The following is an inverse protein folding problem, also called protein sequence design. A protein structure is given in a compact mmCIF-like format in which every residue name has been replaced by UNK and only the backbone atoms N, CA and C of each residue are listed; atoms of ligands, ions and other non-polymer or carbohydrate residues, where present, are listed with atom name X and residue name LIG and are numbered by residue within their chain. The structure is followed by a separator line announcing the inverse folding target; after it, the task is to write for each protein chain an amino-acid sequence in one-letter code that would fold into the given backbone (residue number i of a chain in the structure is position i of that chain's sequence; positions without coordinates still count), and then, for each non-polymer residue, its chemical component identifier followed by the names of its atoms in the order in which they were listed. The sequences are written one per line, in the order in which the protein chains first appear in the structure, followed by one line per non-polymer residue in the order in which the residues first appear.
data_IF_227450644057
#
_entry.id   IF_227450644057
#
_cell.length_a   1.000
_cell.length_b   1.000
_cell.length_c   1.000
_cell.angle_alpha   90.00
_cell.angle_beta   90.00
_cell.angle_gamma   90.00
#
_symmetry.space_group_name_H-M   'P 1'
#
loop_
_entity.id
_entity.type
_entity.pdbx_description
1 polymer ?
#
# COMPACT_ATOMS: atom_id res chain seq x y z
N UNK A 1 30.64 -12.50 11.60
CA UNK A 1 30.55 -10.70 12.07
C UNK A 1 31.08 -9.86 10.50
N UNK A 2 31.33 -10.78 9.56
CA UNK A 2 31.75 -9.57 7.59
C UNK A 2 30.76 -9.93 7.10
N UNK A 3 29.84 -10.20 7.45
CA UNK A 3 28.23 -10.60 6.26
C UNK A 3 27.82 -9.58 6.44
N UNK A 4 27.75 -8.19 8.32
CA UNK A 4 27.12 -7.18 8.38
C UNK A 4 27.65 -6.10 7.77
N UNK A 5 28.53 -6.05 7.04
CA UNK A 5 28.90 -4.35 6.44
C UNK A 5 28.82 -4.82 4.79
N UNK A 6 28.40 -5.99 4.51
CA UNK A 6 27.93 -6.15 3.05
C UNK A 6 26.63 -6.20 2.42
N UNK A 7 25.74 -5.96 3.58
CA UNK A 7 24.21 -6.07 3.59
C UNK A 7 24.05 -4.57 3.84
N UNK A 8 24.89 -3.78 4.37
CA UNK A 8 24.19 -2.62 4.79
C UNK A 8 23.88 -1.51 3.06
N UNK A 9 24.48 -2.44 1.89
CA UNK A 9 24.57 -1.21 1.19
C UNK A 9 23.34 -2.62 -0.41
N UNK A 10 23.10 -3.55 0.11
CA UNK A 10 22.22 -4.16 -0.58
C UNK A 10 20.51 -3.53 -0.69
N UNK A 11 20.20 -3.90 -1.84
CA UNK A 11 18.53 -3.25 -2.15
C UNK A 11 18.07 -4.64 -2.09
N UNK A 12 18.33 -6.01 -2.55
CA UNK A 12 17.78 -7.04 -2.32
C UNK A 12 18.64 -7.99 -1.52
N UNK A 13 18.15 -9.65 -0.90
CA UNK A 13 18.68 -10.30 -0.52
C UNK A 13 17.57 -11.50 -0.83
N UNK A 14 18.12 -12.73 -1.01
CA UNK A 14 17.94 -14.04 -1.00
C UNK A 14 18.58 -14.82 -0.14
N UNK A 15 17.91 -15.48 0.80
CA UNK A 15 18.05 -16.39 1.77
C UNK A 15 18.08 -17.62 1.47
N UNK A 16 18.86 -18.37 1.07
CA UNK A 16 18.85 -20.09 0.51
C UNK A 16 17.87 -20.74 1.47
N UNK A 17 17.31 -22.05 0.79
CA UNK A 17 16.06 -22.74 1.33
C UNK A 17 17.56 -24.27 2.73
N UNK A 18 18.84 -23.66 2.33
CA UNK A 18 19.91 -24.57 3.48
C UNK A 18 20.12 -23.57 4.62
N UNK A 19 19.44 -22.12 4.69
CA UNK A 19 19.32 -21.73 5.90
C UNK A 19 18.64 -21.75 7.10
N UNK A 20 18.65 -22.53 7.89
CA UNK A 20 18.01 -23.13 8.83
C UNK A 20 17.54 -21.69 10.32
N UNK A 21 18.50 -20.84 10.32
CA UNK A 21 18.13 -19.57 11.43
C UNK A 21 18.57 -18.58 10.59
N UNK A 22 17.48 -17.20 11.17
CA UNK A 22 18.13 -15.94 10.95
C UNK A 22 18.60 -14.93 11.86
N UNK A 23 19.64 -14.78 12.42
CA UNK A 23 19.69 -14.04 13.84
C UNK A 23 19.23 -12.91 13.94
N UNK A 24 19.35 -12.14 15.40
CA UNK A 24 18.87 -10.74 15.60
C UNK A 24 19.55 -9.81 14.71
N UNK A 25 18.79 -9.13 14.22
CA UNK A 25 19.52 -7.34 13.60
C UNK A 25 20.01 -7.44 12.29
N UNK A 26 19.84 -8.62 11.26
CA UNK A 26 20.61 -9.32 9.88
C UNK A 26 19.75 -8.92 9.45
N UNK A 27 18.94 -8.34 9.14
CA UNK A 27 17.74 -7.80 7.62
C UNK A 27 17.52 -6.44 7.91
N UNK A 28 18.42 -6.01 8.75
CA UNK A 28 17.97 -4.82 9.30
C UNK A 28 18.56 -3.45 8.57
N UNK A 29 19.27 -3.38 6.98
CA UNK A 29 20.05 -2.41 6.29
C UNK A 29 18.76 -1.62 5.62
N UNK A 30 19.13 -0.30 5.91
CA UNK A 30 18.08 0.65 5.62
C UNK A 30 17.64 1.10 3.93
N UNK A 31 19.06 0.38 3.48
CA UNK A 31 18.72 0.03 1.69
C UNK A 31 18.15 -1.17 1.23
N UNK A 32 17.86 -2.39 2.08
CA UNK A 32 17.29 -2.97 1.64
C UNK A 32 15.79 -3.14 1.85
N UNK A 33 14.87 -3.23 0.30
CA UNK A 33 13.81 -3.22 -0.17
C UNK A 33 13.03 -4.22 0.07
N UNK A 34 14.08 -5.67 -0.46
CA UNK A 34 13.18 -6.51 -0.80
C UNK A 34 14.21 -8.17 -0.20
N UNK A 35 13.36 -8.71 0.35
CA UNK A 35 14.02 -9.96 1.23
C UNK A 35 12.90 -11.23 0.81
N UNK A 36 13.66 -12.37 0.23
CA UNK A 36 12.98 -13.20 -0.58
C UNK A 36 14.01 -14.55 0.41
N UNK A 37 12.67 -15.26 0.90
CA UNK A 37 13.50 -16.67 1.47
C UNK A 37 12.59 -17.52 1.15
N UNK A 38 13.74 -18.44 0.62
CA UNK A 38 13.36 -19.98 -0.04
C UNK A 38 13.28 -21.14 0.73
N UNK A 39 13.51 -20.96 1.80
CA UNK A 39 12.73 -22.09 2.49
C UNK A 39 11.98 -21.17 3.71
N UNK A 40 12.31 -22.04 5.12
CA UNK A 40 11.51 -21.61 6.32
C UNK A 40 12.38 -21.56 7.25
N UNK A 41 13.16 -20.79 7.42
CA UNK A 41 14.29 -20.50 8.56
C UNK A 41 13.61 -20.20 10.08
N UNK A 42 13.81 -20.59 11.31
CA UNK A 42 13.89 -19.72 12.21
C UNK A 42 14.34 -18.03 12.00
N UNK A 43 13.25 -17.18 12.62
CA UNK A 43 13.49 -16.00 12.36
C UNK A 43 13.70 -15.44 13.78
N UNK A 44 15.07 -15.30 14.04
CA UNK A 44 15.48 -14.37 15.66
C UNK A 44 14.38 -12.99 15.68
N UNK A 45 14.07 -12.71 16.93
CA UNK A 45 13.95 -11.13 17.50
C UNK A 45 14.58 -10.21 16.90
N UNK A 46 13.71 -9.33 16.72
CA UNK A 46 14.13 -7.94 15.73
C UNK A 46 15.27 -8.78 14.26
N UNK A 47 15.10 -9.83 13.83
CA UNK A 47 15.84 -10.21 12.83
C UNK A 47 15.51 -9.47 11.06
N UNK A 48 14.36 -8.88 11.24
CA UNK A 48 13.68 -7.96 10.15
C UNK A 48 13.38 -6.20 10.75
N UNK A 49 13.92 -5.71 9.64
CA UNK A 49 14.02 -4.41 10.32
C UNK A 49 13.09 -3.25 9.77
N UNK A 50 12.98 -2.25 10.01
CA UNK A 50 12.10 -1.18 9.71
C UNK A 50 12.45 -0.32 8.49
N UNK A 51 11.14 -0.32 7.79
CA UNK A 51 10.77 0.55 6.23
C UNK A 51 10.69 0.07 5.60
N UNK A 52 9.45 0.14 4.73
CA UNK A 52 9.00 -0.21 3.51
C UNK A 52 9.21 -1.62 2.93
N UNK A 53 9.46 -2.78 3.15
CA UNK A 53 10.49 -3.55 2.47
C UNK A 53 9.01 -4.80 2.38
N UNK A 54 9.15 -5.50 0.83
CA UNK A 54 8.94 -6.50 0.25
C UNK A 54 9.50 -8.05 1.08
N UNK A 55 8.41 -8.65 1.99
CA UNK A 55 9.23 -10.13 2.55
C UNK A 55 8.32 -11.04 1.67
N UNK A 56 9.46 -11.99 0.53
CA UNK A 56 8.71 -13.12 -0.64
C UNK A 56 8.78 -14.15 -0.10
N UNK A 57 8.25 -15.19 0.78
CA UNK A 57 8.44 -16.26 0.75
C UNK A 57 8.13 -17.53 -0.21
N UNK A 58 8.88 -18.30 -0.62
CA UNK A 58 8.67 -19.55 -1.41
C UNK A 58 8.38 -20.83 -0.83
N UNK A 59 8.67 -21.44 0.64
CA UNK A 59 8.15 -22.22 0.98
C UNK A 59 6.56 -22.21 1.21
N UNK A 60 5.73 -23.22 0.87
CA UNK A 60 4.47 -23.73 1.78
C UNK A 60 4.58 -23.61 3.13
N UNK A 61 5.36 -24.29 4.32
CA UNK A 61 5.82 -23.55 5.44
C UNK A 61 6.24 -22.26 5.65
N UNK A 62 5.38 -21.45 6.65
CA UNK A 62 5.81 -20.64 7.12
C UNK A 62 6.83 -20.61 8.18
N UNK A 63 7.91 -19.41 8.37
CA UNK A 63 8.86 -19.50 9.44
C UNK A 63 8.54 -19.46 10.59
N UNK A 64 9.14 -20.22 11.72
CA UNK A 64 9.04 -20.00 12.87
C UNK A 64 9.35 -18.75 12.90
N UNK A 65 8.81 -17.52 14.10
CA UNK A 65 8.94 -16.33 14.53
C UNK A 65 9.05 -16.11 15.30
N UNK A 66 10.18 -15.11 15.94
CA UNK A 66 10.67 -14.70 17.32
C UNK A 66 9.52 -13.66 17.68
N UNK A 67 9.56 -13.16 19.24
CA UNK A 67 8.37 -12.36 19.36
C UNK A 67 8.44 -10.78 18.60
N UNK A 68 9.56 -10.21 18.13
CA UNK A 68 9.80 -8.86 17.67
C UNK A 68 10.10 -9.12 16.14
N UNK A 69 10.37 -10.13 15.51
CA UNK A 69 10.71 -10.45 14.27
C UNK A 69 10.58 -9.79 13.28
N UNK A 70 9.52 -8.72 13.24
CA UNK A 70 8.99 -7.92 12.47
C UNK A 70 8.70 -6.87 12.85
N UNK A 71 9.15 -5.48 13.37
CA UNK A 71 9.16 -4.05 13.66
C UNK A 71 8.70 -3.10 12.60
N UNK A 72 8.12 -3.30 11.95
CA UNK A 72 7.21 -2.17 10.46
C UNK A 72 5.83 -2.18 10.39
N UNK A 73 5.26 -0.90 10.29
CA UNK A 73 4.27 -0.85 9.71
C UNK A 73 3.75 -0.79 8.53
N UNK A 74 5.38 -1.05 7.84
CA UNK A 74 4.84 -0.98 6.09
C UNK A 74 5.28 -2.06 5.40
N UNK A 75 5.81 -3.03 6.40
CA UNK A 75 5.86 -4.74 5.92
C UNK A 75 4.94 -5.17 4.90
N UNK A 76 4.84 -5.27 3.73
CA UNK A 76 4.48 -6.51 2.86
C UNK A 76 5.27 -7.76 2.79
N UNK A 77 3.96 -8.74 3.08
CA UNK A 77 4.74 -10.23 3.29
C UNK A 77 3.74 -10.71 2.12
N UNK A 78 4.65 -11.66 1.46
CA UNK A 78 3.90 -12.92 0.34
C UNK A 78 4.07 -13.88 0.38
N UNK A 79 3.20 -14.90 0.29
CA UNK A 79 3.46 -16.17 0.40
C UNK A 79 3.58 -16.40 -0.70
N UNK A 80 3.72 -17.65 -0.88
CA UNK A 80 4.00 -18.34 -2.35
C UNK A 80 2.70 -18.43 -3.44
N UNK A 81 1.88 -18.75 -2.27
CA UNK A 81 0.32 -18.58 -3.33
C UNK A 81 -0.13 -18.51 -2.59
N UNK A 82 -1.81 -18.16 -2.87
CA UNK A 82 -3.27 -17.94 -2.21
C UNK A 82 -3.53 -18.90 -1.33
N UNK A 83 -3.10 -20.06 -1.54
CA UNK A 83 -3.58 -21.41 -0.52
C UNK A 83 -2.74 -21.04 0.19
N UNK A 84 -1.98 -20.22 0.73
CA UNK A 84 -0.43 -20.18 2.00
C UNK A 84 -1.11 -19.17 2.43
N UNK A 85 -2.00 -18.05 2.15
CA UNK A 85 -2.34 -16.62 2.46
C UNK A 85 -2.75 -17.03 4.35
N UNK A 86 -3.59 -17.92 4.66
CA UNK A 86 -4.04 -18.16 5.96
C UNK A 86 -3.24 -18.32 6.78
N UNK A 87 -2.43 -19.84 6.52
CA UNK A 87 -1.53 -20.10 7.43
C UNK A 87 -0.32 -19.21 7.70
N UNK A 88 0.44 -17.70 6.54
CA UNK A 88 0.98 -17.35 6.65
C UNK A 88 0.37 -16.42 7.69
N UNK A 89 -0.73 -16.03 7.87
CA UNK A 89 -1.32 -14.81 8.35
C UNK A 89 -1.58 -15.05 9.47
N UNK A 90 -1.97 -16.51 10.49
CA UNK A 90 -2.01 -17.16 11.63
C UNK A 90 -0.75 -17.32 12.09
N UNK A 91 0.45 -17.63 11.56
CA UNK A 91 1.47 -17.84 11.82
C UNK A 91 2.03 -16.63 12.46
N UNK A 92 1.92 -15.35 11.37
CA UNK A 92 2.99 -13.97 11.97
C UNK A 92 1.86 -13.61 12.55
N UNK A 93 0.83 -13.03 13.00
CA UNK A 93 -0.28 -12.36 13.51
C UNK A 93 0.12 -11.88 14.58
N UNK A 94 0.66 -13.01 15.49
CA UNK A 94 1.08 -12.67 17.03
C UNK A 94 2.25 -12.11 17.08
N UNK A 95 3.32 -11.96 16.10
CA UNK A 95 4.53 -11.99 16.44
C UNK A 95 5.14 -10.41 15.44
N UNK A 96 4.04 -9.29 14.93
CA UNK A 96 4.01 -8.19 14.65
C UNK A 96 3.70 -7.05 15.91
N UNK A 97 3.95 -5.95 15.46
CA UNK A 97 4.21 -5.03 15.91
C UNK A 97 2.78 -4.53 16.75
N UNK A 98 2.09 -5.45 16.94
CA UNK A 98 0.27 -5.12 17.06
C UNK A 98 -0.35 -4.05 18.04
N UNK A 99 0.85 -4.04 18.62
CA UNK A 99 0.71 -3.33 19.81
C UNK A 99 0.65 -1.25 19.65
N UNK A 100 0.91 -1.82 18.24
CA UNK A 100 1.05 0.11 17.43
C UNK A 100 -0.10 0.05 16.68
N UNK A 101 -0.96 -0.80 16.64
CA UNK A 101 -2.02 -0.83 15.65
C UNK A 101 -1.60 -0.76 13.96
N UNK A 102 -0.49 -1.43 13.80
CA UNK A 102 -0.46 -1.93 12.30
C UNK A 102 -1.11 -3.13 11.88
N UNK A 103 -1.28 -2.87 10.92
CA UNK A 103 -2.31 -4.61 9.66
C UNK A 103 -1.43 -5.20 9.30
N UNK A 104 -1.11 -6.48 9.48
CA UNK A 104 -0.21 -7.61 8.44
C UNK A 104 -1.45 -7.92 7.63
N UNK A 105 -0.87 -6.95 6.08
CA UNK A 105 -1.55 -7.54 5.11
C UNK A 105 -0.49 -9.08 4.24
N UNK A 106 -0.80 -10.24 4.24
CA UNK A 106 -0.69 -11.10 3.66
C UNK A 106 -1.27 -11.24 2.43
N UNK A 107 -0.15 -11.21 0.96
CA UNK A 107 -1.09 -12.25 -0.18
C UNK A 107 -0.29 -12.93 -0.63
N UNK A 108 -0.38 -13.56 -1.81
CA UNK A 108 -0.10 -14.91 -2.16
C UNK A 108 0.19 -14.68 -3.97
N UNK A 109 1.03 -15.43 -3.97
CA UNK A 109 2.26 -15.43 -5.17
C UNK A 109 2.70 -13.73 -5.62
N UNK A 110 3.67 -13.96 -6.05
CA UNK A 110 4.45 -12.36 -6.33
C UNK A 110 4.86 -12.26 -8.16
N UNK A 111 4.35 -11.10 -8.40
CA UNK A 111 4.50 -10.98 -9.93
C UNK A 111 5.24 -9.36 -9.87
N UNK A 112 6.28 -9.18 -10.49
CA UNK A 112 6.59 -8.07 -10.96
C UNK A 112 6.27 -7.31 -12.74
N UNK A 113 5.68 -6.38 -12.97
CA UNK A 113 5.94 -5.80 -14.50
C UNK A 113 6.31 -4.09 -13.99
N UNK A 114 7.19 -3.53 -14.76
CA UNK A 114 7.08 -2.29 -14.81
C UNK A 114 7.41 -1.94 -13.67
N UNK A 115 8.70 -1.71 -13.08
CA UNK A 115 8.93 -1.60 -11.51
C UNK A 115 7.80 -1.97 -10.46
N UNK A 116 6.95 -2.33 -10.73
CA UNK A 116 5.03 -2.91 -9.70
C UNK A 116 5.33 -4.21 -9.42
N UNK A 117 5.70 -4.33 -7.98
CA UNK A 117 5.33 -5.86 -7.65
C UNK A 117 4.12 -6.24 -7.18
N UNK A 118 3.24 -7.04 -7.80
CA UNK A 118 2.03 -7.23 -7.77
C UNK A 118 1.81 -8.90 -7.37
N UNK A 119 0.87 -8.82 -6.13
CA UNK A 119 0.55 -10.07 -5.88
C UNK A 119 -1.16 -10.41 -5.82
N UNK A 120 -1.45 -12.16 -5.49
CA UNK A 120 -3.09 -11.80 -5.31
C UNK A 120 -3.31 -11.81 -4.33
N UNK A 121 -4.89 -11.33 -3.52
CA UNK A 121 -5.63 -11.55 -3.05
C UNK A 121 -6.74 -12.91 -2.38
N UNK A 122 -7.07 -13.43 -1.19
CA UNK A 122 -7.99 -14.06 -1.32
C UNK A 122 -9.01 -14.11 -2.46
N UNK A 123 -10.01 -12.93 -2.52
CA UNK A 123 -10.80 -12.95 -3.03
C UNK A 123 -10.58 -13.30 -4.30
N UNK A 124 -9.40 -13.46 -5.03
CA UNK A 124 -8.80 -13.76 -6.16
C UNK A 124 -8.23 -12.79 -7.01
N UNK A 125 -8.91 -11.63 -7.34
CA UNK A 125 -8.20 -10.86 -7.54
C UNK A 125 -6.60 -10.13 -6.94
N UNK A 126 -6.14 -9.41 -8.40
CA UNK A 126 -4.73 -8.95 -7.97
C UNK A 126 -4.45 -7.49 -6.49
N UNK A 127 -3.70 -7.36 -6.27
CA UNK A 127 -3.16 -5.97 -5.38
C UNK A 127 -1.67 -5.55 -5.60
N UNK A 128 -1.39 -4.10 -6.66
CA UNK A 128 -0.32 -3.47 -6.37
C UNK A 128 0.40 -3.02 -5.06
N UNK A 129 1.52 -4.11 -4.81
CA UNK A 129 1.52 -4.19 -3.50
C UNK A 129 3.06 -3.21 -3.23
N UNK A 130 4.19 -3.00 -4.03
CA UNK A 130 5.51 -2.36 -3.40
C UNK A 130 5.34 -1.88 -4.91
N UNK A 131 6.27 -0.47 -4.77
CA UNK A 131 7.16 -0.43 -6.32
C UNK A 131 8.19 0.70 -5.97
N UNK A 132 9.46 -0.28 -6.51
CA UNK A 132 10.65 -0.15 -6.47
C UNK A 132 11.60 1.03 -7.47
N UNK A 133 10.33 1.59 -8.71
CA UNK A 133 11.28 2.52 -9.79
C UNK A 133 11.77 4.19 -8.98
N UNK A 134 12.26 4.06 -9.89
CA UNK A 134 12.72 5.66 -9.81
C UNK A 134 11.71 6.20 -11.21
N UNK A 135 11.04 5.72 -12.16
CA UNK A 135 10.88 6.37 -13.14
C UNK A 135 9.33 7.72 -12.68
N UNK A 136 9.03 8.52 -12.81
CA UNK A 136 8.02 9.52 -12.87
C UNK A 136 6.81 9.10 -13.29
N UNK A 137 6.69 8.54 -14.71
CA UNK A 137 5.32 7.99 -15.04
C UNK A 137 5.11 6.59 -15.02
N UNK A 138 3.82 5.89 -13.90
CA UNK A 138 3.71 4.94 -14.06
C UNK A 138 2.13 4.35 -14.23
N UNK A 139 2.67 3.27 -15.46
CA UNK A 139 0.42 2.37 -15.83
C UNK A 139 0.56 1.34 -14.92
N UNK A 140 -0.13 1.44 -14.02
CA UNK A 140 -0.81 0.11 -13.66
C UNK A 140 -1.21 -1.31 -14.32
N UNK A 141 -0.95 -2.04 -14.08
CA UNK A 141 -1.47 -3.32 -14.99
C UNK A 141 -3.35 -3.76 -14.53
N UNK A 142 -3.99 -3.41 -15.98
CA UNK A 142 -5.28 -3.93 -15.49
C UNK A 142 -5.52 -5.68 -15.04
N UNK A 143 -4.38 -6.22 -15.76
CA UNK A 143 -4.89 -7.74 -15.66
C UNK A 143 -3.23 -8.07 -15.45
N UNK A 144 -3.55 -8.98 -14.51
CA UNK A 144 -2.22 -9.51 -13.75
C UNK A 144 -1.93 -11.17 -13.96
N UNK A 145 -0.90 -12.21 -14.10
CA UNK A 145 -0.57 -13.43 -14.16
C UNK A 145 0.05 -13.40 -13.30
N UNK A 146 -0.96 -14.28 -12.08
CA UNK A 146 -0.16 -14.23 -10.82
C UNK A 146 -0.81 -16.33 -10.56
N UNK A 147 0.07 -16.94 -10.42
CA UNK A 147 -0.13 -18.27 -10.10
C UNK A 147 -0.88 -19.03 -11.42
N UNK A 148 -0.21 -19.09 -12.78
CA UNK A 148 -1.06 -19.34 -13.79
C UNK A 148 -2.22 -18.95 -14.15
N UNK A 149 -3.23 -18.01 -13.16
CA UNK A 149 -4.17 -17.22 -13.53
C UNK A 149 -4.34 -15.62 -13.45
N UNK A 150 -5.19 -15.31 -14.72
CA UNK A 150 -5.13 -13.96 -15.04
C UNK A 150 -5.91 -13.19 -13.70
N UNK A 151 -5.35 -12.53 -12.92
CA UNK A 151 -6.70 -11.72 -12.35
C UNK A 151 -6.35 -9.97 -12.18
N UNK A 152 -7.70 -9.32 -12.11
CA UNK A 152 -7.88 -8.06 -12.39
C UNK A 152 -7.08 -7.12 -11.27
N UNK A 153 -6.65 -6.21 -11.65
CA UNK A 153 -6.10 -5.09 -10.41
C UNK A 153 -7.14 -4.44 -9.76
N UNK A 154 -7.58 -4.50 -8.36
CA UNK A 154 -8.74 -4.82 -7.62
C UNK A 154 -7.86 -3.74 -6.66
N UNK A 155 -7.14 -3.11 -6.23
CA UNK A 155 -6.30 -2.75 -5.25
C UNK A 155 -5.08 -1.93 -5.26
N UNK A 156 -4.89 -0.84 -4.93
CA UNK A 156 -3.41 -0.40 -5.08
C UNK A 156 -3.44 -0.18 -3.47
N UNK A 157 -2.06 -0.68 -2.68
CA UNK A 157 -1.70 -1.31 -1.52
C UNK A 157 -1.31 0.31 -0.61
N UNK A 158 -1.58 0.17 0.55
CA UNK A 158 -1.40 1.25 1.57
C UNK A 158 0.37 1.52 1.17
N UNK A 159 0.86 2.72 0.67
CA UNK A 159 2.01 3.51 0.96
C UNK A 159 2.82 3.17 -0.49
N UNK A 160 1.90 2.50 -1.69
CA UNK A 160 2.37 2.05 -3.05
C UNK A 160 3.36 3.45 -3.64
N UNK A 161 3.41 4.52 -3.57
CA UNK A 161 3.81 5.79 -3.57
C UNK A 161 3.96 6.52 -2.76
N UNK A 162 4.01 6.13 -1.66
CA UNK A 162 4.48 6.70 -0.39
C UNK A 162 5.52 7.76 -1.09
N UNK A 163 5.56 8.79 -0.42
CA UNK A 163 7.10 10.16 -1.03
C UNK A 163 7.65 9.98 -2.04
N UNK A 164 7.02 9.42 -3.32
CA UNK A 164 7.68 9.22 -4.51
C UNK A 164 7.33 10.63 -5.19
N UNK A 165 8.31 10.44 -6.33
CA UNK A 165 8.61 11.81 -7.20
C UNK A 165 7.91 11.46 -8.81
N UNK A 166 6.47 10.57 -8.60
CA UNK A 166 5.79 10.57 -9.19
C UNK A 166 4.92 12.00 -10.35
N UNK A 167 4.85 12.13 -11.88
CA UNK A 167 4.41 13.03 -11.96
C UNK A 167 2.79 12.59 -13.09
N UNK A 168 2.99 11.04 -13.06
CA UNK A 168 1.86 10.79 -13.99
C UNK A 168 1.50 9.25 -13.53
N UNK A 169 -0.06 8.77 -12.99
CA UNK A 169 -0.13 6.92 -13.00
C UNK A 169 -1.80 6.96 -13.54
N UNK A 170 -1.35 5.94 -14.25
CA UNK A 170 -2.69 5.56 -14.70
C UNK A 170 -3.33 4.29 -14.09
N UNK A 171 -4.16 4.50 -13.42
CA UNK A 171 -4.78 3.33 -12.51
C UNK A 171 -5.93 2.71 -13.43
N UNK A 172 -5.97 1.32 -13.58
CA UNK A 172 -6.98 0.75 -14.66
C UNK A 172 -9.00 1.20 -13.68
N UNK A 173 -9.51 1.06 -14.25
CA UNK A 173 -11.16 1.08 -14.18
C UNK A 173 -11.57 -0.01 -13.16
N UNK A 174 -10.93 -1.24 -13.04
CA UNK A 174 -11.02 -2.08 -11.96
C UNK A 174 -10.54 -1.99 -11.13
N UNK A 175 -10.18 -0.60 -10.39
CA UNK A 175 -9.28 -0.64 -9.14
C UNK A 175 -10.78 -0.06 -8.26
N UNK A 176 -10.62 -0.77 -7.86
CA UNK A 176 -11.89 -0.35 -5.94
C UNK A 176 -11.64 0.16 -4.66
N UNK A 177 -10.09 -0.01 -4.42
CA UNK A 177 -9.83 0.06 -3.46
C UNK A 177 -8.33 0.77 -3.29
N UNK A 178 -8.33 2.19 -3.10
CA UNK A 178 -6.52 2.93 -2.76
C UNK A 178 -6.17 3.21 -1.14
N UNK A 179 -5.68 2.26 -0.52
CA UNK A 179 -4.71 2.09 0.09
C UNK A 179 -4.16 3.34 0.84
N UNK A 180 -4.48 3.32 2.74
CA UNK A 180 -4.00 4.78 2.79
C UNK A 180 -2.89 5.26 2.69
N UNK A 181 -2.19 6.67 2.51
CA UNK A 181 -1.13 7.02 2.39
C UNK A 181 -0.16 6.18 1.01
N UNK A 182 -1.05 5.71 -0.37
CA UNK A 182 -1.31 5.36 -1.38
C UNK A 182 -0.20 6.27 -1.98
N UNK A 183 -0.45 7.61 -2.39
CA UNK A 183 0.02 8.53 -2.60
C UNK A 183 0.44 10.08 -1.64
N UNK A 184 0.96 9.57 -0.27
CA UNK A 184 1.12 10.50 0.50
C UNK A 184 2.25 11.13 0.25
N UNK A 185 2.01 12.17 0.09
CA UNK A 185 3.51 13.82 -0.51
C UNK A 185 4.18 13.43 -1.93
N UNK A 186 3.58 12.73 -2.48
CA UNK A 186 3.60 12.59 -4.53
C UNK A 186 3.34 14.24 -4.93
N UNK A 187 3.91 15.14 -4.03
CA UNK A 187 3.92 16.20 -4.47
C UNK A 187 4.01 16.83 -5.93
N UNK A 188 4.63 16.26 -6.65
CA UNK A 188 4.79 16.26 -8.04
C UNK A 188 4.02 15.68 -9.18
N UNK A 189 2.92 14.84 -8.50
CA UNK A 189 1.91 14.58 -9.15
C UNK A 189 0.77 15.09 -9.84
N UNK A 190 0.96 15.26 -11.34
CA UNK A 190 0.14 16.35 -11.87
C UNK A 190 -0.91 15.49 -12.72
N UNK A 191 -0.93 14.13 -13.49
CA UNK A 191 -1.61 13.40 -14.10
C UNK A 191 -1.68 12.07 -13.00
N UNK A 192 -3.19 12.20 -12.60
CA UNK A 192 -4.25 10.77 -12.69
C UNK A 192 -5.32 11.00 -12.15
N UNK A 193 -6.12 10.17 -13.02
CA UNK A 193 -7.43 10.06 -12.93
C UNK A 193 -8.08 9.13 -12.41
N UNK A 194 -8.91 9.49 -11.06
CA UNK A 194 -9.71 8.08 -10.44
C UNK A 194 -10.55 7.31 -10.50
N UNK A 195 -10.49 6.21 -10.87
CA UNK A 195 -11.64 5.40 -11.86
C UNK A 195 -13.18 5.52 -10.95
N UNK A 196 -14.06 5.81 -11.67
CA UNK A 196 -15.70 6.03 -11.12
C UNK A 196 -16.08 4.73 -10.17
N UNK A 197 -15.67 3.67 -10.19
CA UNK A 197 -15.92 2.42 -9.39
C UNK A 197 -14.59 2.42 -8.20
N UNK A 198 -14.36 3.06 -7.32
CA UNK A 198 -13.38 3.59 -6.40
C UNK A 198 -14.52 3.31 -5.51
N UNK A 199 -14.24 2.15 -4.49
CA UNK A 199 -15.57 2.05 -3.16
C UNK A 199 -14.83 2.67 -1.99
N UNK A 200 -13.37 2.72 -2.00
CA UNK A 200 -12.74 2.59 -0.89
C UNK A 200 -11.62 3.57 -1.14
N UNK A 201 -11.25 4.96 -0.18
CA UNK A 201 -10.09 5.55 -0.12
C UNK A 201 -9.40 5.50 1.62
N UNK A 202 -7.97 5.23 1.65
CA UNK A 202 -7.96 5.13 2.87
C UNK A 202 -7.58 6.56 3.63
N UNK A 203 -6.78 6.37 4.76
CA UNK A 203 -6.18 7.60 5.67
C UNK A 203 -4.96 8.37 4.61
N UNK A 204 -5.32 9.12 4.49
CA UNK A 204 -4.14 10.64 3.94
C UNK A 204 -3.72 9.69 2.27
N UNK A 205 -4.30 9.22 1.79
CA UNK A 205 -4.12 8.77 0.42
C UNK A 205 -3.62 9.51 -0.46
N UNK A 206 -4.07 10.65 -0.36
CA UNK A 206 -3.39 12.06 -1.66
C UNK A 206 -3.36 13.13 -0.39
N UNK A 207 -2.45 12.79 1.12
CA UNK A 207 -1.88 14.03 1.43
C UNK A 207 -0.76 14.63 0.72
N UNK A 208 -1.40 16.15 0.87
CA UNK A 208 0.20 16.71 0.56
C UNK A 208 0.68 16.27 -1.39
N UNK A 209 -0.68 15.87 -1.74
CA UNK A 209 -0.11 15.86 -3.52
C UNK A 209 -1.03 17.27 -4.29
N UNK A 210 -0.07 18.18 -3.87
CA UNK A 210 -0.49 19.88 -4.16
C UNK A 210 -0.28 20.23 -5.48
N UNK A 211 0.51 19.43 -6.74
CA UNK A 211 0.10 19.83 -7.85
C UNK A 211 -0.72 18.83 -8.93
N UNK A 212 -1.44 18.03 -7.96
CA UNK A 212 -2.64 17.01 -8.74
C UNK A 212 -3.92 18.23 -8.53
N UNK A 213 -4.20 19.16 -9.71
CA UNK A 213 -5.16 20.03 -10.00
C UNK A 213 -6.36 19.48 -10.73
N UNK A 214 -7.05 18.29 -10.70
CA UNK A 214 -7.82 18.24 -11.30
C UNK A 214 -8.87 18.11 -10.67
N UNK A 215 -10.40 17.68 -11.51
CA UNK A 215 -11.86 17.94 -10.58
C UNK A 215 -12.21 15.89 -10.50
N UNK A 216 -12.48 16.18 -9.28
CA UNK A 216 -12.81 14.66 -8.71
C UNK A 216 -14.16 14.17 -8.52
N UNK A 217 -14.43 12.89 -9.49
CA UNK A 217 -15.67 12.64 -9.20
C UNK A 217 -15.93 11.23 -9.07
N UNK A 218 -16.78 10.79 -7.53
CA UNK A 218 -16.25 9.49 -7.03
C UNK A 218 -17.77 9.04 -6.74
N UNK A 219 -18.87 8.76 -7.90
CA UNK A 219 -20.12 8.11 -7.30
C UNK A 219 -20.10 7.18 -7.16
N UNK A 220 -19.32 6.11 -6.77
CA UNK A 220 -19.41 4.31 -5.90
C UNK A 220 -18.51 4.81 -4.79
N UNK A 221 -17.80 5.86 -4.49
CA UNK A 221 -17.60 5.92 -3.05
C UNK A 221 -18.39 5.62 -1.81
N UNK A 222 -17.77 4.39 -0.89
CA UNK A 222 -18.37 4.31 0.18
C UNK A 222 -17.66 4.35 1.08
N UNK A 223 -16.29 4.65 1.63
CA UNK A 223 -15.88 4.97 2.49
C UNK A 223 -14.33 5.46 2.09
N UNK A 224 -14.16 6.88 3.14
CA UNK A 224 -12.91 7.44 2.87
C UNK A 224 -12.29 7.77 3.80
N UNK A 225 -11.37 8.29 3.86
CA UNK A 225 -10.09 8.21 5.33
C UNK A 225 -10.14 9.47 5.66
N UNK A 226 -9.27 9.11 7.10
CA UNK A 226 -9.18 10.90 7.52
C UNK A 226 -7.83 11.29 6.85
N UNK A 227 -8.26 12.63 6.77
CA UNK A 227 -6.98 13.49 5.22
C UNK A 227 -6.98 12.74 4.57
N UNK A 228 -7.76 11.92 3.74
CA UNK A 228 -7.57 11.52 2.74
C UNK A 228 -7.00 12.39 1.15
N UNK A 229 -7.83 13.46 1.35
CA UNK A 229 -7.26 14.87 0.30
C UNK A 229 -6.73 15.55 0.95
N UNK A 230 -6.69 16.04 1.72
CA UNK A 230 -5.74 17.39 3.14
C UNK A 230 -4.79 17.75 2.19
N UNK A 231 -4.57 18.94 2.07
CA UNK A 231 -3.74 19.33 1.33
C UNK A 231 -3.40 19.42 0.10
N UNK A 232 -4.29 19.01 -0.76
CA UNK A 232 -3.97 18.33 -2.95
C UNK A 232 -4.77 19.39 -3.03
N UNK A 233 -4.22 19.45 -4.43
CA UNK A 233 -4.64 20.83 -5.13
C UNK A 233 -5.97 20.53 -6.01
N UNK A 234 -6.63 19.62 -5.36
CA UNK A 234 -7.74 19.72 -6.21
C UNK A 234 -8.84 20.43 -6.28
N UNK A 235 -9.55 20.67 -7.51
CA UNK A 235 -10.30 22.07 -8.19
C UNK A 235 -12.35 21.89 -7.48
N UNK A 236 -12.24 20.56 -7.67
CA UNK A 236 -13.82 20.31 -7.59
C UNK A 236 -13.64 19.00 -7.16
N UNK A 237 -15.08 18.89 -5.84
CA UNK A 237 -15.17 17.16 -5.88
C UNK A 237 -16.87 16.83 -5.87
N UNK A 238 -16.93 16.35 -6.86
CA UNK A 238 -18.31 15.61 -7.18
C UNK A 238 -19.14 14.02 -6.28
N UNK A 239 -19.59 14.10 -5.44
CA UNK A 239 -20.09 12.83 -4.65
C UNK A 239 -21.60 12.60 -5.03
N UNK A 240 -21.59 12.61 -6.11
CA UNK A 240 -23.35 12.71 -6.48
C UNK A 240 -23.92 11.06 -6.90
N UNK A 241 -24.34 10.50 -6.28
CA UNK A 241 -24.95 9.30 -5.99
C UNK A 241 -23.83 8.11 -5.17
N UNK A 242 -22.65 8.65 -4.49
CA UNK A 242 -22.02 7.74 -3.95
C UNK A 242 -22.82 7.72 -2.44
N UNK A 243 -22.69 5.88 -1.96
CA UNK A 243 -23.11 5.72 -0.54
C UNK A 243 -22.91 6.33 0.23
N UNK A 244 -21.55 7.60 0.47
CA UNK A 244 -20.87 7.85 1.23
C UNK A 244 -22.17 8.26 2.36
N UNK A 245 -21.27 8.12 3.92
CA UNK A 245 -22.10 8.74 5.01
C UNK A 245 -21.70 9.41 5.60
N UNK A 246 -20.66 9.20 5.69
CA UNK A 246 -19.56 10.26 6.55
C UNK A 246 -18.46 10.77 5.56
N UNK A 247 -18.15 12.17 5.78
CA UNK A 247 -16.61 12.52 5.55
C UNK A 247 -15.89 12.73 6.86
N UNK A 248 -14.76 12.07 7.00
CA UNK A 248 -13.97 12.12 7.98
C UNK A 248 -13.24 13.13 8.51
N UNK A 249 -12.52 13.52 9.75
CA UNK A 249 -11.23 14.26 10.17
C UNK A 249 -10.46 15.03 8.46
N UNK A 250 -10.64 15.92 8.34
CA UNK A 250 -9.76 16.88 7.49
C UNK A 250 -9.70 16.15 6.20
N UNK A 251 -10.58 15.44 6.01
CA UNK A 251 -10.57 14.39 4.54
C UNK A 251 -10.41 16.03 3.36
N UNK A 252 -10.72 16.74 3.49
CA UNK A 252 -10.73 17.97 2.63
C UNK A 252 -10.08 18.97 2.80
N UNK A 253 -9.41 19.09 4.13
CA UNK A 253 -8.86 20.16 4.80
C UNK A 253 -7.50 20.38 4.16
N UNK A 254 -7.08 21.75 4.38
CA UNK A 254 -6.43 22.98 3.36
C UNK A 254 -6.60 22.88 2.20
N UNK A 255 -7.15 22.32 1.51
CA UNK A 255 -7.62 22.12 -0.20
C UNK A 255 -8.07 23.47 -0.98
N UNK A 256 -6.48 24.34 -1.05
CA UNK A 256 -6.58 25.89 -1.47
C UNK A 256 -6.93 26.14 -2.48
N UNK A 257 -7.25 24.80 -3.65
CA UNK A 257 -7.69 25.01 -5.27
C UNK A 257 -9.07 24.31 -5.05
N UNK A 258 -9.62 23.97 -3.97
CA UNK A 258 -10.97 23.32 -4.12
C UNK A 258 -12.24 24.47 -4.22
N UNK A 259 -12.72 24.37 -4.95
CA UNK A 259 -13.66 25.71 -5.67
C UNK A 259 -14.91 25.37 -5.40
N UNK A 260 -15.31 24.12 -5.61
CA UNK A 260 -16.87 23.71 -5.62
C UNK A 260 -16.58 22.05 -5.33
N UNK A 261 -17.68 21.93 -4.57
CA UNK A 261 -18.08 20.69 -3.60
C UNK A 261 -19.57 20.01 -4.17
N UNK A 262 -20.12 19.10 -4.45
CA UNK A 262 -21.13 18.58 -4.85
C UNK A 262 -21.69 17.36 -3.53
N UNK A 263 -22.17 17.21 -2.82
CA UNK A 263 -22.32 16.43 -1.66
C UNK A 263 -23.67 15.37 -2.03
N UNK A 264 -23.65 14.06 -2.06
CA UNK A 264 -24.38 13.00 -2.13
C UNK A 264 -25.50 13.15 -1.03
N UNK A 265 -26.78 12.90 -1.56
CA UNK A 265 -28.08 12.89 -0.71
C UNK A 265 -27.89 12.15 0.54
N UNK A 266 -26.50 10.82 0.70
CA UNK A 266 -27.21 9.96 1.94
C UNK A 266 -26.17 10.65 2.49
N UNK A 267 -25.50 11.19 3.10
CA UNK A 267 -24.56 12.10 3.62
C UNK A 267 -25.03 12.65 5.29
N UNK A 268 -24.58 12.01 6.15
CA UNK A 268 -25.44 12.36 7.63
C UNK A 268 -24.43 12.47 8.56
N UNK A 269 -22.74 13.06 8.37
CA UNK A 269 -22.19 13.13 9.42
C UNK A 269 -21.20 14.11 8.02
N UNK A 270 -20.39 15.24 8.76
CA UNK A 270 -19.37 15.87 8.27
C UNK A 270 -18.66 16.03 9.89
N UNK A 271 -17.58 15.49 9.89
CA UNK A 271 -16.65 15.43 10.84
C UNK A 271 -15.32 16.98 10.80
N UNK A 272 -14.96 16.67 11.97
CA UNK A 272 -14.29 18.31 12.19
C UNK A 272 -12.97 18.32 11.18
N UNK A 273 -12.89 19.73 10.85
CA UNK A 273 -12.04 20.08 9.70
C UNK A 273 -12.06 19.59 8.84
N UNK A 274 -12.82 18.79 7.91
CA UNK A 274 -12.91 18.11 7.07
C UNK A 274 -13.22 19.28 6.02
N UNK A 275 -13.40 20.41 6.12
CA UNK A 275 -13.37 21.72 4.60
C UNK A 275 -12.39 22.91 5.23
N UNK A 276 -11.74 22.65 6.18
CA UNK A 276 -11.12 23.80 6.80
C UNK A 276 -10.20 23.88 5.85
N UNK A 277 -9.90 26.08 5.01
CA UNK A 277 -9.18 25.96 4.72
C UNK A 277 -9.15 25.80 3.02
N UNK A 278 -10.17 25.01 2.38
CA UNK A 278 -11.00 25.08 1.43
C UNK A 278 -11.06 26.62 1.25
N UNK A 279 -11.67 26.99 -0.43
CA UNK A 279 -12.00 28.21 -0.92
C UNK A 279 -13.71 28.47 -1.03
N UNK A 280 -14.60 27.12 -0.74
CA UNK A 280 -15.56 26.85 -0.49
C UNK A 280 -16.52 27.78 0.01
#
# INVERSE_FOLDING_TARGET
NSLYSEVVSATEVTIPASVEYVGTYFLRGETLKKITFKGSPVLADNSVGSNYKLIHFMSQTPPAVGKYSFQSAHLMVVAPDIASIPVYRTTLSGHWGVEKGYELSVYGGLKEADNVYYSAMEDGNACAIYFDGTQTSVALSKTIQIGGAARALAKIQRGLFYYKNITEVIVPETVKTIGGNAFYKCSALTSLQLPSEVEEIGDYAFYECSAWAIDVTLPGLKTLGKGAFQKSGIKSLNLTGAPLATIPESAFGECSSLASITLNEGLSMIESYAFTGAVV
#
